data_IF_792989719877
#
_entry.id   IF_792989719877
#
_cell.length_a   1.000
_cell.length_b   1.000
_cell.length_c   1.000
_cell.angle_alpha   90.00
_cell.angle_beta   90.00
_cell.angle_gamma   90.00
#
_symmetry.space_group_name_H-M   'P 1'
#
loop_
_entity.id
_entity.type
_entity.pdbx_description
1 polymer ?
#
# COMPACT_ATOMS: atom_id res chain seq x y z
N UNK A 1 3.35 -0.40 14.76
CA UNK A 1 4.68 -0.52 14.51
C UNK A 1 4.72 0.73 13.26
N UNK A 2 6.14 1.29 13.32
CA UNK A 2 6.80 2.00 12.26
C UNK A 2 7.69 1.55 11.29
N UNK A 3 6.78 1.25 9.76
CA UNK A 3 7.75 1.21 9.26
C UNK A 3 8.45 1.69 8.29
N UNK A 4 9.51 2.53 7.62
CA UNK A 4 10.22 3.24 7.09
C UNK A 4 10.27 2.92 5.72
N UNK A 5 9.47 2.78 4.61
CA UNK A 5 9.60 2.23 3.51
C UNK A 5 10.67 3.41 2.92
N UNK A 6 11.84 2.82 2.03
CA UNK A 6 12.71 3.20 1.22
C UNK A 6 12.81 2.34 -0.27
N UNK A 7 13.29 3.58 -1.69
CA UNK A 7 13.53 2.49 -2.38
C UNK A 7 14.43 3.49 -2.88
N UNK A 8 15.72 3.29 -3.36
CA UNK A 8 17.03 3.81 -3.64
C UNK A 8 16.75 4.14 -5.25
N UNK A 9 16.94 5.35 -5.37
CA UNK A 9 16.74 6.49 -6.58
C UNK A 9 16.96 5.54 -8.02
N UNK A 10 17.84 4.70 -8.18
CA UNK A 10 18.23 3.83 -9.28
C UNK A 10 17.02 3.14 -9.49
N UNK A 11 16.22 2.36 -8.51
CA UNK A 11 15.76 1.88 -8.85
C UNK A 11 13.76 2.14 -8.52
N UNK A 12 13.46 3.47 -8.27
CA UNK A 12 12.09 4.08 -8.28
C UNK A 12 11.48 4.21 -9.88
N UNK A 13 10.03 4.01 -9.54
CA UNK A 13 9.43 3.98 -10.90
C UNK A 13 9.35 2.59 -11.63
N UNK A 14 9.91 1.61 -11.34
CA UNK A 14 10.14 0.43 -11.14
C UNK A 14 9.01 -0.57 -10.45
N UNK A 15 7.80 -0.04 -9.94
CA UNK A 15 6.86 -0.82 -9.24
C UNK A 15 7.39 -1.29 -8.05
N UNK A 16 8.84 -1.11 -7.62
CA UNK A 16 9.10 -1.49 -6.27
C UNK A 16 8.32 -1.11 -5.17
N UNK A 17 7.43 0.31 -5.06
CA UNK A 17 7.28 0.45 -3.93
C UNK A 17 5.53 -0.04 -3.74
N UNK A 18 5.16 -0.44 -5.01
CA UNK A 18 3.39 -1.07 -4.79
C UNK A 18 3.83 -2.58 -4.27
N UNK A 19 5.28 -3.35 -5.06
CA UNK A 19 5.37 -4.98 -4.68
C UNK A 19 5.91 -4.59 -3.25
N UNK A 20 6.23 -3.47 -2.67
CA UNK A 20 6.98 -3.85 -1.01
C UNK A 20 5.22 -3.73 0.10
N UNK A 21 4.50 -3.00 -0.42
CA UNK A 21 3.14 -2.73 -0.15
C UNK A 21 2.61 -3.59 -0.01
N UNK A 22 2.25 -4.42 -1.03
CA UNK A 22 1.61 -5.44 -1.23
C UNK A 22 2.49 -6.66 -0.76
N UNK A 23 3.97 -6.88 0.29
CA UNK A 23 4.58 -7.85 0.76
C UNK A 23 4.44 -7.79 2.26
N UNK A 24 4.22 -6.54 2.51
CA UNK A 24 3.66 -5.65 4.13
C UNK A 24 2.15 -6.33 4.06
N UNK A 25 1.41 -5.78 3.72
CA UNK A 25 0.07 -6.23 2.97
C UNK A 25 -0.17 -7.79 3.82
N UNK A 26 0.42 -8.58 2.99
CA UNK A 26 0.25 -9.73 2.97
C UNK A 26 0.77 -10.88 3.96
N UNK A 27 1.96 -9.48 5.03
CA UNK A 27 2.48 -10.42 6.00
C UNK A 27 1.37 -10.16 6.86
N UNK A 28 1.15 -8.45 7.02
CA UNK A 28 0.09 -8.31 8.21
C UNK A 28 -1.11 -8.90 8.60
N UNK A 29 -1.43 -9.11 7.34
CA UNK A 29 -2.59 -9.84 6.89
C UNK A 29 -2.76 -11.36 7.94
N UNK A 30 -1.64 -11.98 7.40
CA UNK A 30 -1.30 -13.31 8.15
C UNK A 30 -1.19 -13.12 9.47
N UNK A 31 -0.97 -12.18 9.83
CA UNK A 31 -0.97 -11.83 11.65
C UNK A 31 -1.89 -11.12 11.79
N UNK A 32 -3.00 -11.54 11.13
CA UNK A 32 -4.89 -10.95 11.88
C UNK A 32 -4.90 -9.47 11.72
N UNK A 33 -4.05 -8.40 11.23
CA UNK A 33 -4.27 -7.55 11.07
C UNK A 33 -5.21 -6.94 9.97
N UNK A 34 -6.00 -5.80 10.62
CA UNK A 34 -7.10 -5.83 9.90
C UNK A 34 -7.25 -4.53 9.14
N UNK A 35 -6.34 -3.71 9.38
CA UNK A 35 -5.72 -2.46 8.51
C UNK A 35 -4.63 -1.88 8.66
N UNK A 36 -3.88 -1.01 7.92
CA UNK A 36 -2.81 -0.67 7.58
C UNK A 36 -2.75 1.09 8.04
N UNK A 37 -1.66 1.86 8.45
CA UNK A 37 -1.74 2.92 8.11
C UNK A 37 -0.22 3.49 8.23
N UNK A 38 -0.28 4.55 7.53
CA UNK A 38 1.30 5.03 6.80
C UNK A 38 1.57 6.81 6.97
N UNK A 39 2.70 7.19 6.61
CA UNK A 39 2.70 8.32 6.67
C UNK A 39 3.51 9.01 5.27
N UNK A 40 3.15 9.83 4.53
CA UNK A 40 3.69 10.02 3.52
C UNK A 40 4.79 11.57 3.68
N UNK A 41 6.51 10.94 3.27
CA UNK A 41 6.84 12.25 4.16
C UNK A 41 7.84 12.55 2.57
N UNK A 42 7.44 12.40 1.95
CA UNK A 42 7.44 13.06 0.06
C UNK A 42 6.41 12.68 -0.91
N UNK A 43 6.55 13.76 -1.68
CA UNK A 43 5.22 13.88 -2.56
C UNK A 43 5.52 12.50 -3.19
N UNK A 44 5.98 11.84 -3.99
CA UNK A 44 6.20 10.72 -4.54
C UNK A 44 5.70 9.86 -3.92
N UNK A 45 5.83 9.42 -2.61
CA UNK A 45 5.10 8.43 -1.32
C UNK A 45 3.34 8.97 -1.28
N UNK A 46 3.20 10.23 -1.10
CA UNK A 46 1.72 10.77 -0.98
C UNK A 46 1.20 10.04 -2.33
N UNK A 47 1.58 10.09 -3.99
CA UNK A 47 1.06 9.74 -4.54
C UNK A 47 0.80 8.24 -4.67
N UNK A 48 1.91 7.27 -4.61
CA UNK A 48 1.31 5.90 -4.39
C UNK A 48 0.78 5.85 -3.59
N UNK A 49 0.38 6.50 -1.96
CA UNK A 49 -0.33 6.20 -0.86
C UNK A 49 -1.37 6.19 -1.25
N UNK A 50 -1.95 7.25 -2.15
CA UNK A 50 -3.00 8.03 -2.15
C UNK A 50 -4.03 7.13 -3.18
N UNK A 51 -2.94 6.07 -3.82
CA UNK A 51 -3.42 5.25 -5.22
C UNK A 51 -4.15 4.00 -4.62
N UNK A 52 -3.36 3.46 -3.04
CA UNK A 52 -3.80 2.30 -2.38
C UNK A 52 -4.82 2.56 -0.95
N UNK A 53 -4.55 3.91 -0.61
CA UNK A 53 -5.37 3.95 0.33
C UNK A 53 -6.30 5.44 0.86
N UNK A 54 -6.58 5.83 1.87
CA UNK A 54 -7.54 6.74 1.84
C UNK A 54 -6.36 8.17 2.87
N UNK A 55 -6.33 8.97 2.19
CA UNK A 55 -5.89 10.21 2.80
C UNK A 55 -6.51 10.78 4.38
N UNK A 56 -6.02 10.74 5.25
CA UNK A 56 -6.44 11.31 6.93
C UNK A 56 -5.49 12.68 7.52
N UNK A 57 -6.15 13.81 7.18
CA UNK A 57 -5.43 14.81 7.68
C UNK A 57 -4.77 15.17 7.03
N UNK A 58 -2.84 15.90 7.47
CA UNK A 58 -2.19 16.43 6.63
C UNK A 58 -1.14 14.85 5.75
N UNK A 59 -0.72 14.14 6.22
CA UNK A 59 0.17 13.19 5.28
C UNK A 59 0.09 11.51 5.83
N UNK A 60 -1.24 11.33 6.79
CA UNK A 60 -1.84 10.38 6.92
C UNK A 60 -2.32 9.62 6.10
N UNK A 61 -2.37 7.83 5.89
CA UNK A 61 -2.92 7.34 4.66
C UNK A 61 -3.79 5.81 5.42
N UNK A 62 -4.44 5.36 5.34
CA UNK A 62 -5.34 4.57 6.28
C UNK A 62 -5.80 3.73 4.82
N UNK A 63 -5.55 2.24 5.17
CA UNK A 63 -5.50 1.06 4.49
C UNK A 63 -6.96 0.00 4.96
N UNK A 64 -8.31 0.18 4.86
CA UNK A 64 -9.23 -0.13 5.45
C UNK A 64 -8.68 -2.08 5.14
N UNK A 65 -10.15 -2.90 5.54
CA UNK A 65 -9.53 -4.24 5.58
C UNK A 65 -9.70 -5.13 4.08
N UNK A 66 -10.88 -4.30 3.50
CA UNK A 66 -11.09 -4.83 2.07
C UNK A 66 -9.86 -4.98 1.06
N UNK A 67 -9.64 -3.41 1.42
CA UNK A 67 -8.48 -3.00 0.63
C UNK A 67 -7.05 -3.63 1.01
N UNK A 68 -6.40 -3.63 2.22
CA UNK A 68 -5.65 -4.58 3.04
C UNK A 68 -5.43 -5.91 1.91
N UNK A 69 -6.32 -7.17 2.11
CA UNK A 69 -6.48 -8.05 1.64
C UNK A 69 -6.65 -7.96 0.28
N UNK A 70 -7.30 -7.50 -0.47
CA UNK A 70 -6.72 -7.02 -2.38
C UNK A 70 -5.12 -6.53 -2.45
N UNK A 71 -4.35 -5.74 -1.52
CA UNK A 71 -3.13 -6.17 -1.32
C UNK A 71 -2.13 -7.25 -1.34
N UNK A 72 -2.80 -7.54 -0.07
CA UNK A 72 -2.07 -9.15 0.47
C UNK A 72 -2.10 -9.70 -0.71
N UNK A 73 -3.31 -10.39 -1.54
CA UNK A 73 -3.40 -11.16 -2.75
C UNK A 73 -2.42 -11.01 -3.99
N UNK A 74 -2.32 -9.66 -3.76
CA UNK A 74 -0.79 -9.12 -5.00
C UNK A 74 0.38 -9.29 -5.10
N UNK A 75 0.66 -9.52 -3.66
CA UNK A 75 2.10 -10.22 -3.34
C UNK A 75 2.59 -11.29 -3.75
N UNK A 76 4.00 -11.15 -4.74
CA UNK A 76 4.83 -11.91 -5.60
C UNK A 76 4.25 -11.92 -6.76
N UNK A 77 3.14 -10.62 -7.40
CA UNK A 77 2.57 -10.36 -8.61
C UNK A 77 3.62 -10.34 -9.30
N UNK A 78 3.26 -10.44 -11.00
CA UNK A 78 4.08 -8.92 -11.65
C UNK A 78 3.53 -7.80 -11.62
N UNK A 79 4.88 -6.61 -11.65
CA UNK A 79 4.61 -5.32 -11.48
C UNK A 79 3.01 -4.77 -12.62
N UNK A 80 2.59 -5.57 -13.65
CA UNK A 80 1.76 -5.08 -14.43
C UNK A 80 0.18 -5.84 -14.01
N UNK A 81 0.54 -6.91 -12.99
CA UNK A 81 -0.44 -7.32 -12.24
C UNK A 81 -0.94 -6.47 -10.91
N UNK A 82 -0.09 -6.30 -10.39
CA UNK A 82 0.17 -5.30 -9.25
C UNK A 82 -0.74 -4.22 -9.44
N UNK A 83 -0.06 -3.01 -10.74
CA UNK A 83 -0.77 -1.96 -11.09
C UNK A 83 -2.24 -2.08 -11.40
N UNK A 84 -3.03 -3.07 -11.86
CA UNK A 84 -4.09 -3.84 -12.37
C UNK A 84 -4.79 -4.14 -11.58
N UNK A 85 -4.03 -4.27 -10.02
CA UNK A 85 -5.19 -4.76 -9.16
C UNK A 85 -5.21 -3.80 -7.91
N UNK A 86 -4.76 -3.26 -7.69
CA UNK A 86 -4.73 -1.95 -6.75
C UNK A 86 -6.03 -1.44 -6.41
N UNK A 87 -6.11 -1.56 -5.23
CA UNK A 87 -8.01 -1.62 -4.88
C UNK A 87 -8.32 -0.17 -5.03
N UNK A 88 -9.51 0.14 -5.14
CA UNK A 88 -10.13 1.19 -5.59
C UNK A 88 -10.49 1.50 -4.06
N UNK A 89 -10.69 3.18 -3.91
CA UNK A 89 -11.06 4.31 -3.49
C UNK A 89 -12.19 3.55 -2.47
N UNK A 90 -13.10 3.06 -3.18
CA UNK A 90 -14.58 2.45 -2.56
C UNK A 90 -14.11 1.32 -1.47
N UNK A 91 -13.26 0.26 -1.85
CA UNK A 91 -12.54 -1.21 -0.98
C UNK A 91 -12.06 -0.56 0.76
N UNK A 92 -11.35 0.91 0.77
CA UNK A 92 -11.24 1.66 1.76
C UNK A 92 -12.22 2.04 2.74
N UNK A 93 -13.33 1.30 2.45
CA UNK A 93 -14.35 2.45 3.34
C UNK A 93 -14.84 0.93 3.80
N UNK A 94 -14.80 -0.28 3.36
CA UNK A 94 -15.12 -1.48 3.80
C UNK A 94 -14.41 -2.26 4.72
N UNK A 95 -14.86 -3.01 5.75
CA UNK A 95 -13.92 -3.17 6.95
C UNK A 95 -13.78 -5.05 6.16
#
# INVERSE_FOLDING_TARGET
>A
MLLDMYVVPAYRCQGLGAALICAIAAEITGLGWAYMRGQALSGPAARLYGRVGVRFGTNEYNVSGQALRQLASLAGKSGRDILRGLPTQAMNYQP
#
